data_IF_757792710139
#
_entry.id   IF_757792710139
#
_cell.length_a   1.000
_cell.length_b   1.000
_cell.length_c   1.000
_cell.angle_alpha   90.00
_cell.angle_beta   90.00
_cell.angle_gamma   90.00
#
_symmetry.space_group_name_H-M   'P 1'
#
loop_
_entity.id
_entity.type
_entity.pdbx_description
1 polymer ?
#
# COMPACT_ATOMS: atom_id res chain seq x y z
N UNK A 1 -27.48 13.86 17.29
CA UNK A 1 -26.62 13.25 17.97
C UNK A 1 -25.98 11.94 17.46
N UNK A 2 -24.48 11.70 17.35
CA UNK A 2 -24.03 10.88 16.33
C UNK A 2 -23.60 9.79 17.61
N UNK A 3 -24.05 8.73 17.18
CA UNK A 3 -24.17 7.07 17.94
C UNK A 3 -23.30 6.33 17.14
N UNK A 4 -21.84 6.98 17.64
CA UNK A 4 -20.55 6.11 17.24
C UNK A 4 -20.70 5.11 17.47
N UNK A 5 -21.00 3.48 17.41
CA UNK A 5 -20.74 2.62 18.36
C UNK A 5 -19.52 2.51 18.25
N UNK A 6 -18.62 2.89 19.23
CA UNK A 6 -17.25 3.09 19.53
C UNK A 6 -17.22 1.46 19.96
N UNK A 7 -16.29 0.85 18.19
CA UNK A 7 -16.16 -0.06 18.14
C UNK A 7 -14.94 -0.91 19.23
N UNK A 8 -14.89 -1.53 20.24
CA UNK A 8 -14.00 -2.25 21.61
C UNK A 8 -13.16 -2.65 21.00
N UNK A 9 -12.68 -3.04 20.07
CA UNK A 9 -11.49 -3.92 19.06
C UNK A 9 -11.08 -3.24 18.23
N UNK A 10 -11.30 -1.71 18.01
CA UNK A 10 -10.24 -0.76 16.86
C UNK A 10 -9.52 0.44 17.66
N UNK A 11 -8.36 0.23 17.45
CA UNK A 11 -8.06 1.83 17.78
C UNK A 11 -7.04 2.43 16.61
N UNK A 12 -7.17 3.64 16.17
CA UNK A 12 -6.25 4.56 15.76
C UNK A 12 -4.71 4.95 16.21
N UNK A 13 -4.16 5.01 15.16
CA UNK A 13 -2.55 5.43 15.94
C UNK A 13 -2.29 6.24 14.56
N UNK A 14 -1.89 7.44 14.46
CA UNK A 14 -1.50 8.61 14.06
C UNK A 14 0.50 7.99 14.38
N UNK A 15 0.82 7.93 13.02
CA UNK A 15 2.37 7.74 12.76
C UNK A 15 3.05 7.70 11.39
N UNK A 16 4.01 8.38 11.27
CA UNK A 16 4.42 7.89 9.75
C UNK A 16 5.03 7.01 10.11
N UNK A 17 5.10 5.70 8.95
CA UNK A 17 5.75 4.36 9.08
C UNK A 17 6.50 4.36 9.40
N UNK A 18 7.96 4.72 9.02
CA UNK A 18 9.13 5.00 9.50
C UNK A 18 9.29 4.74 11.24
N UNK A 19 8.16 5.37 11.76
CA UNK A 19 8.27 5.38 12.93
C UNK A 19 7.17 4.58 13.79
N UNK A 20 6.76 3.79 12.90
CA UNK A 20 5.84 2.63 13.87
C UNK A 20 6.78 1.93 14.43
N UNK A 21 7.80 1.78 14.45
CA UNK A 21 8.61 0.92 15.06
C UNK A 21 9.06 0.94 16.58
N UNK A 22 9.24 2.16 17.12
CA UNK A 22 8.70 3.14 18.01
C UNK A 22 7.41 3.18 18.99
N UNK A 23 6.63 2.74 18.40
CA UNK A 23 5.39 2.15 18.75
C UNK A 23 5.39 0.46 19.40
N UNK A 24 5.45 0.60 21.25
CA UNK A 24 5.81 -0.40 22.21
C UNK A 24 4.58 -1.41 22.05
N UNK A 25 3.19 -0.64 21.90
CA UNK A 25 1.77 -1.33 21.56
C UNK A 25 1.98 -2.42 20.50
N UNK A 26 2.60 -2.39 19.30
CA UNK A 26 2.03 -3.12 17.93
C UNK A 26 3.10 -4.09 18.72
N UNK A 27 4.37 -4.12 18.82
CA UNK A 27 4.99 -5.31 19.61
C UNK A 27 4.85 -6.03 20.18
N UNK A 28 3.81 -5.75 21.19
CA UNK A 28 3.36 -6.57 22.46
C UNK A 28 2.47 -7.48 21.66
N UNK A 29 2.02 -7.36 20.21
CA UNK A 29 0.96 -7.90 20.05
C UNK A 29 1.33 -8.83 19.00
N UNK A 30 0.82 -10.41 18.54
CA UNK A 30 1.25 -10.86 17.41
C UNK A 30 -0.01 -10.13 16.52
N UNK A 31 0.54 -10.21 15.65
CA UNK A 31 -0.09 -9.93 14.35
C UNK A 31 0.35 -10.83 13.48
N UNK A 32 -1.72 -11.44 12.98
CA UNK A 32 -1.71 -12.46 11.76
C UNK A 32 -1.86 -11.82 10.14
N UNK A 33 -2.51 -10.22 10.37
CA UNK A 33 -2.67 -9.90 8.94
C UNK A 33 -2.19 -8.22 8.85
N UNK A 34 -1.28 -7.95 7.84
CA UNK A 34 -0.72 -6.77 7.83
C UNK A 34 -1.85 -6.31 6.44
N UNK A 35 -2.50 -5.43 6.04
CA UNK A 35 -3.30 -5.00 4.79
C UNK A 35 -2.29 -3.18 5.14
N UNK A 36 -3.19 -3.09 3.76
CA UNK A 36 -3.01 -1.77 3.19
C UNK A 36 -3.44 -1.99 1.95
N UNK A 37 -4.22 -0.60 1.49
CA UNK A 37 -4.65 -0.43 0.41
C UNK A 37 -4.50 1.17 0.09
N UNK A 38 -3.75 1.12 -1.00
CA UNK A 38 -3.25 2.56 -1.80
C UNK A 38 -2.75 3.42 -0.98
N UNK A 39 -1.56 2.70 -0.45
CA UNK A 39 -0.79 3.37 0.70
C UNK A 39 0.75 3.63 0.20
N UNK A 40 1.63 2.62 -0.93
CA UNK A 40 3.00 2.32 -1.35
C UNK A 40 2.87 3.55 -2.11
N UNK A 41 2.15 3.74 -2.87
CA UNK A 41 2.28 5.25 -3.95
C UNK A 41 2.68 6.23 -3.24
N UNK A 42 2.75 6.54 -1.93
CA UNK A 42 2.85 7.77 -0.92
C UNK A 42 3.98 7.70 -0.45
N UNK A 43 4.52 6.21 -0.56
CA UNK A 43 5.72 6.50 0.12
C UNK A 43 7.05 6.17 -0.85
N UNK A 44 8.02 7.75 -0.49
CA UNK A 44 8.93 7.81 -1.26
C UNK A 44 9.92 6.82 -1.49
N UNK A 45 10.06 6.39 0.31
CA UNK A 45 11.40 5.16 0.36
C UNK A 45 10.60 3.78 0.20
N UNK A 46 10.72 3.06 -0.73
CA UNK A 46 10.11 1.69 -0.25
C UNK A 46 10.45 0.81 0.66
N UNK A 47 12.21 0.78 1.21
CA UNK A 47 12.59 0.12 1.62
C UNK A 47 11.90 0.87 3.49
N UNK A 48 11.77 1.74 3.04
CA UNK A 48 10.90 2.03 4.65
C UNK A 48 9.78 1.31 5.06
N UNK A 49 8.86 1.11 3.72
CA UNK A 49 7.55 0.13 4.13
C UNK A 49 7.72 -1.32 4.19
N UNK A 50 8.84 -2.06 3.61
CA UNK A 50 9.42 -3.74 3.92
C UNK A 50 9.98 -3.39 5.09
N UNK A 51 10.79 -2.82 4.94
CA UNK A 51 11.89 -2.92 6.64
C UNK A 51 10.46 -2.55 7.49
N UNK A 52 9.30 -1.84 7.98
CA UNK A 52 8.19 -1.89 8.44
C UNK A 52 7.46 -3.42 8.62
N UNK A 53 7.05 -3.62 7.42
CA UNK A 53 6.15 -4.92 7.33
C UNK A 53 7.36 -6.00 7.49
N UNK A 54 8.70 -5.49 7.74
CA UNK A 54 9.83 -7.17 8.12
C UNK A 54 9.72 -7.26 9.70
N UNK A 55 9.28 -5.69 10.29
CA UNK A 55 9.69 -5.84 11.58
C UNK A 55 8.22 -6.21 12.42
N UNK A 56 7.36 -5.68 11.99
CA UNK A 56 6.14 -6.06 12.41
C UNK A 56 5.64 -7.36 12.35
N UNK A 57 6.23 -7.82 11.20
CA UNK A 57 5.79 -9.63 10.91
C UNK A 57 6.22 -10.68 11.68
N UNK A 58 5.83 -11.84 11.79
CA UNK A 58 6.32 -13.01 12.52
C UNK A 58 5.99 -13.91 11.47
N UNK A 59 6.51 -15.43 11.93
CA UNK A 59 6.40 -16.22 10.62
C UNK A 59 4.77 -16.95 10.53
N UNK A 60 3.64 -16.09 10.98
CA UNK A 60 2.20 -16.29 11.29
C UNK A 60 1.53 -15.14 10.66
N UNK A 61 1.98 -14.35 9.98
CA UNK A 61 2.01 -12.70 10.06
C UNK A 61 1.47 -12.99 8.30
N UNK A 62 0.50 -13.01 7.56
CA UNK A 62 0.07 -12.66 6.00
C UNK A 62 0.28 -10.83 6.17
N UNK A 63 1.02 -10.67 4.72
CA UNK A 63 0.95 -9.37 4.31
C UNK A 63 -0.35 -9.22 2.95
N UNK A 64 -0.86 -8.43 2.99
CA UNK A 64 -1.67 -8.22 1.63
C UNK A 64 -1.80 -6.70 1.62
N UNK A 65 -1.57 -6.62 0.38
CA UNK A 65 -1.37 -4.73 -0.01
C UNK A 65 -1.38 -4.59 -0.99
N UNK A 66 -2.62 -3.95 -1.65
CA UNK A 66 -3.09 -3.42 -2.91
C UNK A 66 -2.86 -2.04 -3.00
N UNK A 67 -2.35 -1.70 -3.97
CA UNK A 67 -2.11 -0.38 -4.97
C UNK A 67 -2.43 -0.30 -6.09
N UNK A 68 -2.23 0.77 -6.45
CA UNK A 68 -2.00 0.98 -7.86
C UNK A 68 -0.96 0.95 -8.78
N UNK A 69 -1.33 0.45 -9.99
CA UNK A 69 -0.15 -0.35 -11.17
C UNK A 69 -0.24 1.17 -11.61
N UNK A 70 1.30 1.82 -11.79
CA UNK A 70 1.73 3.06 -12.78
C UNK A 70 1.41 2.40 -14.12
N UNK A 71 0.21 2.86 -15.38
CA UNK A 71 0.28 3.21 -16.49
C UNK A 71 1.52 2.94 -17.07
N UNK A 72 1.41 2.22 -18.17
CA UNK A 72 2.47 2.03 -19.14
C UNK A 72 3.39 3.14 -19.76
N UNK A 73 2.62 4.22 -20.10
CA UNK A 73 3.21 5.38 -20.51
C UNK A 73 1.82 6.70 -20.11
N UNK A 74 2.41 8.06 -20.36
CA UNK A 74 1.83 8.86 -20.61
C UNK A 74 0.39 9.41 -20.74
N UNK A 75 0.30 8.27 -22.05
CA UNK A 75 -1.00 8.63 -23.20
C UNK A 75 -2.36 7.36 -21.98
N UNK A 76 -1.76 6.58 -21.50
CA UNK A 76 -2.68 5.42 -20.78
C UNK A 76 -3.10 6.55 -19.45
N UNK A 77 -2.18 6.88 -19.07
CA UNK A 77 -2.55 8.05 -17.12
C UNK A 77 -3.45 8.73 -17.68
N UNK A 78 -3.30 9.84 -18.57
CA UNK A 78 -4.29 10.21 -19.07
C UNK A 78 -5.54 9.97 -19.80
N UNK A 79 -5.66 8.75 -20.27
CA UNK A 79 -6.78 8.12 -20.97
C UNK A 79 -7.67 7.76 -19.54
N UNK A 80 -6.72 7.10 -17.92
CA UNK A 80 -7.40 7.49 -16.67
C UNK A 80 -8.21 8.01 -16.05
N UNK A 81 -7.31 9.52 -16.11
CA UNK A 81 -7.89 10.64 -15.51
C UNK A 81 -8.96 11.34 -16.24
N UNK A 82 -9.42 11.13 -17.63
CA UNK A 82 -10.55 11.54 -18.12
C UNK A 82 -11.58 10.55 -17.77
N UNK A 83 -11.51 9.27 -17.97
CA UNK A 83 -12.14 8.37 -17.06
C UNK A 83 -12.86 8.53 -15.81
N UNK A 84 -11.68 9.29 -15.02
CA UNK A 84 -11.99 9.51 -13.62
C UNK A 84 -12.62 11.21 -13.22
N UNK A 85 -12.67 12.17 -14.50
CA UNK A 85 -13.16 13.05 -14.48
C UNK A 85 -14.56 12.71 -14.93
N UNK A 86 -15.45 11.90 -15.33
CA UNK A 86 -16.25 11.86 -15.64
C UNK A 86 -17.20 11.38 -14.14
N UNK A 87 -16.20 10.80 -13.52
CA UNK A 87 -17.15 10.77 -11.87
C UNK A 87 -16.81 11.50 -10.57
N UNK A 88 -15.84 12.16 -10.71
CA UNK A 88 -15.28 13.01 -9.84
C UNK A 88 -14.59 14.59 -10.09
N UNK A 89 -14.90 15.15 -9.09
CA UNK A 89 -14.71 16.65 -9.21
C UNK A 89 -13.27 16.32 -9.73
N UNK A 90 -12.62 18.15 -9.63
CA UNK A 90 -11.41 18.43 -10.58
C UNK A 90 -10.05 18.04 -9.55
N UNK A 91 -10.54 18.36 -7.98
CA UNK A 91 -9.60 17.41 -6.98
C UNK A 91 -9.45 16.78 -6.85
N UNK A 92 -10.28 16.10 -7.20
CA UNK A 92 -9.90 14.29 -6.76
C UNK A 92 -9.48 13.63 -8.15
N UNK A 93 -9.88 14.41 -9.23
CA UNK A 93 -8.93 13.39 -10.37
C UNK A 93 -7.98 13.65 -10.31
N UNK A 94 -7.32 15.27 -10.10
CA UNK A 94 -5.88 15.62 -10.21
C UNK A 94 -4.95 14.53 -9.67
N UNK A 95 -5.79 14.75 -8.10
CA UNK A 95 -5.34 13.55 -7.16
C UNK A 95 -4.82 11.98 -7.81
N UNK A 96 -6.09 11.52 -7.84
CA UNK A 96 -5.96 10.33 -8.61
C UNK A 96 -4.90 10.36 -10.02
N UNK A 97 -4.65 10.76 -10.80
CA UNK A 97 -3.78 11.18 -11.96
C UNK A 97 -2.02 11.40 -11.00
N UNK A 98 -2.28 12.41 -9.88
CA UNK A 98 -0.95 11.99 -9.28
C UNK A 98 -0.57 10.64 -9.00
N UNK A 99 -1.61 9.83 -8.11
CA UNK A 99 -1.25 9.08 -7.79
C UNK A 99 -0.55 7.93 -8.39
N UNK A 100 -1.85 7.74 -9.47
CA UNK A 100 -1.12 6.96 -10.79
C UNK A 100 0.87 7.14 -11.57
N UNK A 101 0.87 8.55 -11.30
CA UNK A 101 2.15 8.66 -11.54
C UNK A 101 3.15 7.95 -10.48
N UNK A 102 2.54 8.70 -9.10
CA UNK A 102 3.69 8.07 -8.37
C UNK A 102 3.72 6.53 -7.92
N UNK A 103 2.89 5.72 -8.26
CA UNK A 103 2.66 4.08 -8.81
C UNK A 103 3.68 3.88 -8.84
N UNK A 104 4.10 2.25 -8.52
CA UNK A 104 4.84 1.36 -9.62
C UNK A 104 4.54 0.26 -9.97
N UNK A 105 5.44 0.06 -11.01
CA UNK A 105 5.48 -1.24 -12.37
C UNK A 105 5.39 -2.10 -11.39
N UNK A 106 4.83 -3.34 -11.55
CA UNK A 106 5.04 -4.65 -11.53
C UNK A 106 6.36 -5.21 -11.75
N UNK A 107 7.17 -4.68 -12.49
CA UNK A 107 8.45 -5.37 -12.87
C UNK A 107 9.66 -4.55 -11.47
N UNK A 108 9.06 -2.73 -11.41
CA UNK A 108 10.10 -2.11 -10.19
C UNK A 108 9.51 -3.27 -8.56
N UNK A 109 8.35 -3.29 -8.14
CA UNK A 109 7.91 -3.86 -7.24
C UNK A 109 8.75 -5.24 -7.17
N UNK A 110 8.82 -6.29 -7.73
CA UNK A 110 8.98 -7.42 -8.03
C UNK A 110 10.60 -7.51 -8.00
N UNK A 111 11.73 -6.66 -8.75
CA UNK A 111 12.82 -6.78 -8.59
C UNK A 111 13.19 -6.21 -7.52
N UNK A 112 12.09 -4.75 -6.51
CA UNK A 112 12.74 -4.46 -5.28
C UNK A 112 12.74 -5.98 -3.79
N UNK A 113 11.34 -6.77 -4.30
CA UNK A 113 11.37 -7.84 -3.68
C UNK A 113 12.56 -9.09 -3.75
N UNK A 114 12.74 -8.80 -4.76
CA UNK A 114 13.98 -10.14 -5.26
C UNK A 114 15.01 -9.61 -4.95
N UNK A 115 15.48 -8.61 -4.45
CA UNK A 115 17.15 -7.92 -4.51
C UNK A 115 17.02 -7.62 -2.90
N UNK A 116 15.82 -7.46 -2.38
CA UNK A 116 16.20 -7.15 -0.76
C UNK A 116 15.79 -8.10 0.14
N UNK A 117 16.03 -9.86 -0.35
CA UNK A 117 15.51 -10.75 0.10
C UNK A 117 14.16 -11.07 0.64
N UNK A 118 13.19 -10.28 -0.26
CA UNK A 118 11.84 -10.71 0.10
C UNK A 118 11.48 -11.72 -0.11
N UNK A 119 11.46 -12.69 -0.73
CA UNK A 119 11.61 -13.78 -1.83
C UNK A 119 10.07 -14.81 -1.24
N UNK A 120 9.95 -14.58 -0.22
CA UNK A 120 8.56 -14.81 0.71
C UNK A 120 7.49 -14.02 0.33
N UNK A 121 7.15 -12.65 -0.06
CA UNK A 121 6.61 -11.97 -0.90
C UNK A 121 6.46 -12.18 -2.20
N UNK A 122 5.03 -12.12 -3.09
CA UNK A 122 4.81 -11.95 -4.53
C UNK A 122 4.35 -10.82 -4.77
N UNK A 123 4.19 -10.66 -5.62
CA UNK A 123 3.55 -9.56 -6.82
C UNK A 123 2.01 -10.20 -7.52
N UNK A 124 1.44 -9.86 -7.84
CA UNK A 124 0.25 -9.63 -8.67
C UNK A 124 0.07 -8.75 -9.37
N UNK A 125 -0.68 -8.75 -10.57
CA UNK A 125 -1.21 -8.19 -11.00
C UNK A 125 -2.88 -8.05 -11.03
N UNK A 126 -3.53 -7.43 -10.55
CA UNK A 126 -4.99 -7.67 -10.06
C UNK A 126 -5.83 -6.53 -11.21
N UNK A 127 -6.25 -6.96 -12.64
CA UNK A 127 -6.78 -5.78 -13.44
C UNK A 127 -5.51 -5.69 -14.09
N UNK A 128 -6.04 -4.50 -14.46
CA UNK A 128 -5.35 -3.76 -15.34
C UNK A 128 -4.12 -2.19 -14.89
N UNK A 129 -4.85 -2.16 -13.45
CA UNK A 129 -4.70 -0.56 -13.01
C UNK A 129 -3.98 -1.03 -11.37
N UNK A 130 -4.25 -2.35 -11.11
CA UNK A 130 -3.62 -2.85 -9.59
C UNK A 130 -2.24 -3.52 -9.32
N UNK A 131 -1.47 -3.66 -8.59
CA UNK A 131 -0.96 -4.65 -8.15
C UNK A 131 -1.36 -5.07 -6.24
N UNK A 132 -0.51 -6.37 -6.45
CA UNK A 132 -1.01 -6.80 -5.18
C UNK A 132 0.15 -7.21 -4.95
N UNK A 133 0.75 -7.02 -3.44
CA UNK A 133 1.84 -7.63 -2.84
C UNK A 133 1.04 -8.69 -1.59
N UNK A 134 1.77 -10.14 -1.79
CA UNK A 134 1.08 -10.87 -0.71
C UNK A 134 2.51 -12.07 -0.42
N UNK A 135 1.93 -12.68 0.91
CA UNK A 135 3.20 -13.45 1.34
C UNK A 135 2.81 -13.47 2.97
N UNK A 136 4.60 -14.15 3.24
CA UNK A 136 4.72 -14.12 4.96
C UNK A 136 6.48 -13.14 4.73
N UNK A 137 6.35 -12.50 5.59
CA UNK A 137 8.09 -12.37 5.81
C UNK A 137 8.56 -12.96 6.95
#
# INVERSE_FOLDING_TARGET
SNNQKKLKNLRYICSDIKDIKSNNFLFKKRISLLVSNSLIHHITNLEDFFNTIRILSSNITVNFHKDLKRPLDEKSALELKAQCSTKYNEILTNDYYASLRASYTFKELKNFILENDLSSLDVFEEGENYLIVYGNV
#
